data_IF_285672900572
#
_entry.id   IF_285672900572
#
_cell.length_a   1.000
_cell.length_b   1.000
_cell.length_c   1.000
_cell.angle_alpha   90.00
_cell.angle_beta   90.00
_cell.angle_gamma   90.00
#
_symmetry.space_group_name_H-M   'P 1'
#
loop_
_entity.id
_entity.type
_entity.pdbx_description
1 polymer ?
#
# COMPACT_ATOMS: atom_id res chain seq x y z
N UNK A 1 4.15 1.88 15.62
CA UNK A 1 3.15 1.49 14.33
C UNK A 1 2.21 0.56 14.58
N UNK A 2 1.51 0.33 15.05
CA UNK A 2 0.73 -0.40 15.17
C UNK A 2 -0.38 -1.10 13.87
N UNK A 3 -0.01 -2.18 13.85
CA UNK A 3 -0.35 -3.12 12.63
C UNK A 3 -1.75 -3.36 12.65
N UNK A 4 -2.87 -3.12 11.93
CA UNK A 4 -4.17 -3.92 12.30
C UNK A 4 -3.84 -5.34 11.82
N UNK A 5 -4.65 -6.29 12.51
CA UNK A 5 -4.81 -7.74 12.27
C UNK A 5 -4.92 -7.87 11.22
N UNK A 6 -4.47 -8.85 10.11
CA UNK A 6 -5.35 -9.54 9.02
C UNK A 6 -6.67 -9.58 9.35
N UNK A 7 -7.80 -8.91 8.43
CA UNK A 7 -9.28 -9.07 8.91
C UNK A 7 -9.14 -10.40 7.56
N UNK A 8 -9.13 -11.64 7.95
CA UNK A 8 -9.41 -12.52 6.89
C UNK A 8 -10.28 -12.53 5.79
N UNK A 9 -9.55 -12.40 4.42
CA UNK A 9 -10.47 -12.10 3.44
C UNK A 9 -10.88 -12.99 2.65
N UNK A 10 -12.39 -12.71 2.65
CA UNK A 10 -12.92 -13.76 1.68
C UNK A 10 -12.03 -14.11 0.32
N UNK A 11 -12.06 -15.32 0.07
CA UNK A 11 -11.35 -15.19 -1.60
C UNK A 11 -12.07 -14.38 -2.82
N UNK A 12 -13.10 -14.09 -2.54
CA UNK A 12 -13.73 -12.80 -3.78
C UNK A 12 -13.23 -11.47 -3.61
N UNK A 13 -12.01 -11.01 -2.48
CA UNK A 13 -11.41 -9.66 -2.28
C UNK A 13 -10.66 -9.17 -3.51
N UNK A 14 -11.57 -8.23 -4.25
CA UNK A 14 -11.41 -7.66 -6.21
C UNK A 14 -9.44 -7.55 -5.85
N UNK A 15 -8.87 -7.57 -6.40
CA UNK A 15 -7.11 -7.39 -6.77
C UNK A 15 -7.14 -5.49 -6.91
N UNK A 16 -7.28 -4.97 -6.19
CA UNK A 16 -7.66 -3.51 -6.49
C UNK A 16 -5.75 -2.92 -6.47
N UNK A 17 -5.52 -2.04 -7.58
CA UNK A 17 -4.35 -1.47 -8.04
C UNK A 17 -3.80 -0.08 -8.68
N UNK A 18 -3.22 0.64 -8.44
CA UNK A 18 -2.97 2.09 -8.31
C UNK A 18 -1.98 2.40 -8.90
N UNK A 19 -1.98 2.06 -10.36
CA UNK A 19 -1.19 2.16 -11.26
C UNK A 19 -0.67 4.04 -11.56
N UNK A 20 -1.78 4.53 -11.10
CA UNK A 20 -1.38 6.39 -11.58
C UNK A 20 -1.12 6.83 -10.36
N UNK A 21 -0.51 6.46 -9.13
CA UNK A 21 0.52 6.94 -8.09
C UNK A 21 1.67 6.73 -8.15
N UNK A 22 2.55 5.73 -9.31
CA UNK A 22 3.68 5.78 -9.10
C UNK A 22 4.26 7.08 -9.86
N UNK A 23 5.36 7.44 -8.99
CA UNK A 23 6.10 8.69 -8.93
C UNK A 23 5.37 9.92 -8.33
N UNK A 24 4.33 9.84 -7.72
CA UNK A 24 3.93 10.57 -6.52
C UNK A 24 4.36 10.54 -5.49
N UNK A 25 4.17 11.81 -4.30
CA UNK A 25 4.67 11.40 -2.91
C UNK A 25 4.09 10.54 -2.10
N UNK A 26 4.56 9.56 -1.35
CA UNK A 26 4.08 8.70 -0.55
C UNK A 26 2.43 8.99 0.33
N UNK A 27 3.18 10.52 1.22
CA UNK A 27 2.20 10.94 1.92
C UNK A 27 0.76 11.22 1.11
N UNK A 28 0.47 11.33 -0.74
CA UNK A 28 -0.61 11.76 -1.29
C UNK A 28 -0.78 10.67 -2.10
N UNK A 29 -0.12 9.49 -2.35
CA UNK A 29 -0.30 8.27 -2.46
C UNK A 29 -1.51 7.58 -1.44
N UNK A 30 -0.67 7.54 -0.16
CA UNK A 30 -1.32 7.17 0.92
C UNK A 30 -2.98 7.60 1.34
N UNK A 31 -3.02 8.95 1.10
CA UNK A 31 -4.51 9.63 1.61
C UNK A 31 -5.17 9.15 0.02
N UNK A 32 -5.02 9.13 -1.22
CA UNK A 32 -5.80 8.85 -2.10
C UNK A 32 -6.34 7.22 -2.03
N UNK A 33 -5.56 6.12 -1.77
CA UNK A 33 -5.29 4.87 -1.75
C UNK A 33 -6.49 4.72 -0.44
N UNK A 34 -6.28 5.32 0.82
CA UNK A 34 -7.51 5.42 2.16
C UNK A 34 -8.91 6.36 2.01
N UNK A 35 -8.64 7.26 1.02
CA UNK A 35 -9.86 7.72 0.22
C UNK A 35 -10.63 6.96 -0.65
N UNK A 36 -10.13 6.04 -1.40
CA UNK A 36 -10.54 5.12 -2.43
C UNK A 36 -11.30 4.34 -1.57
N UNK A 37 -10.40 3.63 -1.12
CA UNK A 37 -10.85 2.35 -0.30
C UNK A 37 -10.58 2.56 1.28
N UNK A 38 -11.69 2.88 2.39
CA UNK A 38 -11.55 3.10 3.51
C UNK A 38 -11.32 2.00 4.27
N UNK A 39 -11.76 0.95 3.89
CA UNK A 39 -11.39 -0.36 3.87
C UNK A 39 -10.12 -0.97 3.89
N UNK A 40 -8.91 -0.72 3.52
CA UNK A 40 -7.72 -0.64 3.46
C UNK A 40 -6.60 0.26 4.08
N UNK A 41 -5.50 -0.51 4.86
CA UNK A 41 -4.98 0.99 5.36
C UNK A 41 -3.06 0.67 4.37
N UNK A 42 -2.83 1.84 3.93
CA UNK A 42 -1.71 1.96 3.15
C UNK A 42 -0.11 2.18 3.85
N UNK A 43 0.40 1.47 4.06
CA UNK A 43 1.44 1.41 4.75
C UNK A 43 3.06 1.55 4.15
N UNK A 44 3.37 2.61 4.13
CA UNK A 44 5.16 2.89 3.36
C UNK A 44 6.05 2.41 3.75
N UNK A 45 6.92 2.18 3.20
CA UNK A 45 7.65 1.33 3.34
C UNK A 45 8.94 1.60 2.44
N UNK A 46 10.09 1.37 2.97
CA UNK A 46 11.07 2.05 1.63
C UNK A 46 11.55 0.71 0.84
N UNK A 47 12.05 0.36 -0.23
CA UNK A 47 11.69 -0.04 -1.45
C UNK A 47 13.26 -0.69 -1.28
N UNK A 48 12.77 -2.29 -0.96
CA UNK A 48 13.97 -2.98 -0.65
C UNK A 48 13.78 -3.26 1.05
N UNK A 49 12.95 -2.76 1.70
CA UNK A 49 12.57 -3.46 3.13
C UNK A 49 12.50 -5.00 3.03
N UNK A 50 12.90 -5.53 3.65
CA UNK A 50 12.34 -6.94 3.86
C UNK A 50 10.92 -6.56 4.48
N UNK A 51 9.79 -7.17 3.97
CA UNK A 51 8.38 -7.43 4.82
C UNK A 51 7.78 -8.37 4.64
N UNK A 52 6.75 -9.00 5.21
CA UNK A 52 6.01 -9.90 5.57
C UNK A 52 5.29 -10.26 4.25
N UNK A 53 5.55 -11.73 3.35
CA UNK A 53 4.62 -11.56 1.74
C UNK A 53 3.39 -12.73 2.37
N UNK A 54 2.39 -12.14 3.48
CA UNK A 54 1.25 -12.71 3.84
C UNK A 54 0.53 -11.60 2.82
N UNK A 55 -0.78 -12.59 2.49
CA UNK A 55 -1.33 -11.92 1.81
C UNK A 55 -2.60 -11.03 2.55
N UNK A 56 -2.97 -9.88 2.71
CA UNK A 56 -3.74 -9.36 3.66
C UNK A 56 -4.61 -8.16 3.13
N UNK A 57 -6.08 -8.90 2.61
CA UNK A 57 -7.06 -7.53 1.76
C UNK A 57 -7.60 -5.84 2.29
N UNK A 58 -6.97 -6.18 3.41
CA UNK A 58 -7.22 -4.97 4.31
C UNK A 58 -5.45 -3.91 4.28
N UNK A 59 -4.63 -4.72 3.17
CA UNK A 59 -3.64 -3.65 3.49
C UNK A 59 -3.08 -3.42 1.86
N UNK A 60 -2.31 -2.08 1.59
CA UNK A 60 -1.51 -1.84 0.88
C UNK A 60 0.18 -1.31 1.12
N UNK A 61 0.83 -1.94 0.06
CA UNK A 61 2.49 -1.91 0.30
C UNK A 61 2.64 -0.35 -0.31
N UNK A 62 3.03 0.16 0.18
CA UNK A 62 3.28 1.35 -0.54
C UNK A 62 4.88 1.50 -0.60
N UNK A 63 5.87 0.92 -1.28
CA UNK A 63 6.96 1.18 -1.99
C UNK A 63 7.42 2.01 -2.31
N UNK A 64 8.65 2.88 -1.59
CA UNK A 64 8.50 4.50 -2.03
C UNK A 64 10.52 4.28 -2.28
N UNK A 65 10.96 5.30 -2.94
CA UNK A 65 12.08 5.31 -3.36
C UNK A 65 12.66 6.12 -2.40
N UNK A 66 13.95 5.83 -1.93
CA UNK A 66 15.29 6.70 -1.39
C UNK A 66 15.48 8.16 -2.14
N UNK A 67 14.14 8.86 -2.45
CA UNK A 67 14.73 10.25 -2.84
C UNK A 67 13.81 10.91 -2.10
N UNK A 68 14.51 12.51 -1.90
CA UNK A 68 13.80 13.47 -0.77
C UNK A 68 12.55 13.12 -0.78
N UNK A 69 11.19 13.04 -1.76
CA UNK A 69 9.98 13.00 -1.62
C UNK A 69 9.76 11.61 -1.52
N UNK A 70 10.11 10.46 -1.20
CA UNK A 70 9.71 9.44 -1.12
C UNK A 70 8.68 9.26 -1.72
N UNK A 71 9.12 8.82 -3.30
CA UNK A 71 7.86 9.32 -4.48
C UNK A 71 8.02 7.38 -4.15
N UNK A 72 6.34 6.83 -4.72
CA UNK A 72 5.80 5.60 -4.87
C UNK A 72 7.21 5.07 -6.26
N UNK A 73 7.43 4.16 -5.75
CA UNK A 73 8.42 3.40 -6.42
C UNK A 73 7.80 2.51 -7.52
N UNK A 74 6.78 1.52 -6.77
CA UNK A 74 6.14 0.19 -7.48
C UNK A 74 4.88 0.59 -7.28
N UNK A 75 3.50 -0.34 -8.52
CA UNK A 75 2.30 -0.17 -8.36
C UNK A 75 1.90 -0.55 -7.08
N UNK A 76 0.98 0.56 -6.66
CA UNK A 76 0.50 0.07 -5.00
C UNK A 76 -0.50 -1.33 -5.43
N UNK A 77 -0.74 -2.09 -4.64
CA UNK A 77 -1.73 -3.36 -5.06
C UNK A 77 -2.24 -3.75 -3.50
N UNK A 78 -3.58 -4.22 -3.70
CA UNK A 78 -3.77 -5.11 -2.32
C UNK A 78 -3.03 -6.06 -1.68
N UNK A 79 -2.59 -6.31 -0.77
CA UNK A 79 -1.84 -7.17 -0.43
C UNK A 79 -1.24 -7.19 1.21
#
# INVERSE_FOLDING_TARGET
MHYPPCAGGNPGSKRVTWPHLVGKPAAVAKAIIEREHPEVTAVIIPRYQIRIDDFCANRVWLDVNDDRRRTVAVVPMIG
#
